data_IF_717636092952
#
_entry.id   IF_717636092952
#
_cell.length_a   1.000
_cell.length_b   1.000
_cell.length_c   1.000
_cell.angle_alpha   90.00
_cell.angle_beta   90.00
_cell.angle_gamma   90.00
#
_symmetry.space_group_name_H-M   'P 1'
#
loop_
_entity.id
_entity.type
_entity.pdbx_description
1 polymer ?
#
# COMPACT_ATOMS: atom_id res chain seq x y z
N UNK A 1 0.66 21.22 -36.40
CA UNK A 1 -0.58 20.52 -36.64
C UNK A 1 -1.68 21.64 -36.20
N UNK A 2 -2.82 21.73 -37.43
CA UNK A 2 -3.57 23.23 -37.49
C UNK A 2 -4.76 22.36 -36.94
N UNK A 3 -5.18 23.09 -35.54
CA UNK A 3 -6.11 22.70 -35.24
C UNK A 3 -7.34 23.66 -35.23
N UNK A 4 -8.86 23.27 -35.95
CA UNK A 4 -10.07 23.74 -36.67
C UNK A 4 -10.50 24.90 -35.07
N UNK A 5 -10.76 25.92 -35.74
CA UNK A 5 -11.43 26.97 -34.42
C UNK A 5 -12.19 27.82 -35.09
N UNK A 6 -13.57 27.79 -34.38
CA UNK A 6 -14.39 29.38 -35.00
C UNK A 6 -13.60 30.23 -35.64
N UNK A 7 -12.98 31.06 -35.38
CA UNK A 7 -12.23 32.07 -36.02
C UNK A 7 -11.46 31.90 -37.12
N UNK A 8 -11.03 30.68 -37.19
CA UNK A 8 -10.03 30.43 -38.48
C UNK A 8 -11.21 29.80 -39.62
N UNK A 9 -12.39 29.06 -38.99
CA UNK A 9 -13.46 28.83 -39.97
C UNK A 9 -14.27 29.48 -40.58
N UNK A 10 -14.27 31.55 -40.21
CA UNK A 10 -14.73 32.42 -40.83
C UNK A 10 -13.67 33.06 -41.69
N UNK A 11 -12.48 32.57 -41.77
CA UNK A 11 -11.59 32.83 -42.89
C UNK A 11 -10.75 31.87 -44.00
N UNK A 12 -10.78 30.57 -43.77
CA UNK A 12 -10.72 29.83 -44.33
C UNK A 12 -11.41 28.32 -44.46
N UNK A 13 -11.49 28.21 -45.94
CA UNK A 13 -12.38 26.31 -46.01
C UNK A 13 -11.02 25.47 -45.78
N UNK A 14 -11.96 24.25 -44.58
CA UNK A 14 -11.05 23.37 -44.00
C UNK A 14 -11.63 22.19 -44.43
N UNK A 15 -11.20 21.11 -44.23
CA UNK A 15 -11.35 19.84 -45.29
C UNK A 15 -11.89 18.76 -43.76
N UNK A 16 -12.19 18.14 -43.42
CA UNK A 16 -13.24 16.86 -42.54
C UNK A 16 -11.99 16.32 -42.06
N UNK A 17 -12.03 16.49 -40.40
CA UNK A 17 -10.77 16.57 -39.64
C UNK A 17 -10.35 14.91 -39.86
N UNK A 18 -8.70 14.73 -40.08
CA UNK A 18 -8.60 13.30 -39.87
C UNK A 18 -8.19 13.12 -38.66
N UNK A 19 -7.82 13.68 -37.71
CA UNK A 19 -7.74 13.84 -36.23
C UNK A 19 -8.41 14.62 -34.71
N UNK A 20 -9.50 13.97 -34.55
CA UNK A 20 -9.38 14.35 -32.71
C UNK A 20 -9.02 14.69 -31.60
N UNK A 21 -8.14 15.69 -31.18
CA UNK A 21 -7.67 15.09 -30.17
C UNK A 21 -8.23 15.74 -28.81
N UNK A 22 -8.37 14.96 -27.76
CA UNK A 22 -8.98 14.87 -26.53
C UNK A 22 -7.74 15.94 -25.80
N UNK A 23 -8.24 16.77 -24.94
CA UNK A 23 -7.40 17.37 -23.91
C UNK A 23 -6.81 16.85 -23.08
N UNK A 24 -5.60 16.86 -22.95
CA UNK A 24 -4.92 16.38 -21.64
C UNK A 24 -3.86 16.62 -20.71
N UNK A 25 -4.46 16.30 -19.77
CA UNK A 25 -3.36 17.29 -18.33
C UNK A 25 -2.44 16.05 -18.46
N UNK A 26 -1.09 16.68 -18.27
CA UNK A 26 0.58 15.90 -18.01
C UNK A 26 0.27 16.05 -16.74
N UNK A 27 0.98 15.41 -15.22
CA UNK A 27 1.44 15.56 -14.34
C UNK A 27 2.69 14.96 -14.60
N UNK A 28 3.82 15.71 -13.38
CA UNK A 28 4.88 14.57 -12.95
C UNK A 28 4.72 13.56 -12.81
N UNK A 29 5.30 12.27 -13.42
CA UNK A 29 5.19 10.91 -12.37
C UNK A 29 5.39 10.93 -10.86
N UNK A 30 4.75 10.47 -10.30
CA UNK A 30 4.66 10.39 -8.86
C UNK A 30 5.59 9.41 -8.26
N UNK A 31 6.33 9.80 -7.53
CA UNK A 31 7.48 9.42 -6.56
C UNK A 31 6.90 8.12 -5.58
N UNK A 32 6.90 6.80 -6.33
CA UNK A 32 6.99 5.96 -5.15
C UNK A 32 7.43 5.72 -4.44
N UNK A 33 7.28 6.11 -2.85
CA UNK A 33 8.16 6.44 -1.74
C UNK A 33 7.99 4.26 -1.24
N UNK A 34 9.19 4.31 -0.78
CA UNK A 34 9.50 2.91 -0.27
C UNK A 34 8.86 2.93 0.87
N UNK A 35 7.70 2.37 1.72
CA UNK A 35 7.06 1.90 2.98
C UNK A 35 7.78 0.47 3.38
N UNK A 36 8.24 0.90 4.03
CA UNK A 36 8.98 -0.32 4.84
C UNK A 36 8.25 -1.34 6.31
N UNK A 37 7.07 -0.71 6.44
CA UNK A 37 6.06 -1.15 6.93
C UNK A 37 5.19 -2.06 6.25
N UNK A 38 5.84 -1.70 4.82
CA UNK A 38 4.78 -2.69 3.61
C UNK A 38 4.65 -4.41 4.13
N UNK A 39 5.85 -5.09 4.88
CA UNK A 39 6.08 -6.45 5.30
C UNK A 39 5.00 -6.95 6.30
N UNK A 40 4.53 -6.09 7.07
CA UNK A 40 3.60 -6.27 8.44
C UNK A 40 2.05 -6.36 7.46
N UNK A 41 2.04 -5.61 6.73
CA UNK A 41 0.33 -5.15 5.64
C UNK A 41 -0.36 -6.66 5.35
N UNK A 42 0.91 -7.60 4.71
CA UNK A 42 -0.11 -8.83 4.19
C UNK A 42 -0.72 -9.99 5.18
N UNK A 43 -0.84 -9.53 6.10
CA UNK A 43 -2.13 -10.33 7.33
C UNK A 43 -2.48 -8.79 7.76
N UNK A 44 -3.86 -9.17 8.39
CA UNK A 44 -4.48 -8.26 9.31
C UNK A 44 -3.67 -8.59 10.63
N UNK A 45 -4.03 -7.67 11.82
CA UNK A 45 -4.12 -7.36 12.66
C UNK A 45 -4.86 -8.73 13.66
N UNK A 46 -5.94 -9.22 12.90
CA UNK A 46 -6.99 -10.26 13.54
C UNK A 46 -6.33 -11.71 13.07
N UNK A 47 -5.61 -11.58 11.49
CA UNK A 47 -5.19 -12.90 11.26
C UNK A 47 -3.71 -13.07 12.23
N UNK A 48 -3.00 -11.92 12.51
CA UNK A 48 -2.09 -11.99 13.41
C UNK A 48 -1.88 -12.68 14.95
N UNK A 49 -3.12 -12.31 15.19
CA UNK A 49 -3.97 -12.15 16.65
C UNK A 49 -4.37 -13.81 16.99
N UNK A 50 -5.11 -14.60 15.72
CA UNK A 50 -5.27 -15.62 15.91
C UNK A 50 -3.86 -16.85 15.59
N UNK A 51 -2.85 -16.31 14.88
CA UNK A 51 -1.48 -16.95 14.69
C UNK A 51 -0.79 -17.26 15.57
N UNK A 52 -0.98 -16.03 16.68
CA UNK A 52 -0.39 -15.80 18.22
C UNK A 52 -1.02 -17.15 18.97
N UNK A 53 -2.27 -16.83 18.82
CA UNK A 53 -3.40 -17.66 19.82
C UNK A 53 -2.97 -19.60 19.09
N UNK A 54 -3.12 -19.83 17.76
CA UNK A 54 -2.87 -21.10 17.54
C UNK A 54 -1.54 -21.15 18.19
N UNK A 55 -0.31 -20.71 17.84
CA UNK A 55 1.04 -21.06 18.35
C UNK A 55 0.79 -21.80 20.51
N UNK A 56 -0.22 -20.70 20.59
CA UNK A 56 -0.12 -21.02 22.43
C UNK A 56 -0.50 -21.99 22.72
N UNK A 57 -1.92 -22.74 21.84
CA UNK A 57 -2.21 -23.39 22.01
C UNK A 57 -1.95 -24.75 21.67
N UNK A 58 -1.00 -24.84 20.68
CA UNK A 58 -0.07 -25.99 20.23
C UNK A 58 0.94 -26.00 21.14
N UNK A 59 1.33 -24.84 21.68
CA UNK A 59 2.88 -25.18 22.75
C UNK A 59 1.67 -25.87 24.00
N UNK A 60 0.75 -25.28 23.94
CA UNK A 60 0.29 -25.83 25.87
C UNK A 60 -0.34 -27.23 25.54
N UNK A 61 -0.59 -27.74 24.23
CA UNK A 61 -1.19 -29.26 24.10
C UNK A 61 -0.01 -29.63 24.07
N UNK A 62 1.47 -29.65 22.64
CA UNK A 62 2.55 -30.21 23.18
C UNK A 62 3.17 -30.42 24.64
N UNK A 63 3.14 -29.55 25.71
CA UNK A 63 3.33 -29.46 26.95
C UNK A 63 2.82 -30.23 27.87
N UNK A 64 1.45 -30.14 27.54
CA UNK A 64 0.19 -31.19 28.40
C UNK A 64 0.43 -32.83 27.74
N UNK A 65 0.77 -32.70 26.63
CA UNK A 65 0.78 -34.09 26.41
C UNK A 65 2.46 -35.06 26.75
N UNK A 66 3.27 -33.97 26.53
CA UNK A 66 4.90 -34.73 27.21
C UNK A 66 4.46 -34.55 28.85
N UNK A 67 3.85 -33.93 29.70
CA UNK A 67 3.72 -34.28 30.91
C UNK A 67 2.55 -35.21 31.43
N UNK A 68 1.46 -35.59 30.31
CA UNK A 68 0.91 -36.89 30.45
C UNK A 68 1.30 -38.19 30.57
N UNK A 69 2.48 -38.54 29.27
CA UNK A 69 3.12 -39.10 29.32
C UNK A 69 4.02 -39.51 29.79
N UNK A 70 5.16 -38.45 30.90
CA UNK A 70 5.66 -38.43 31.76
C UNK A 70 5.17 -39.28 33.08
N UNK A 71 4.16 -38.86 32.80
CA UNK A 71 3.24 -38.96 34.50
C UNK A 71 2.88 -40.18 34.33
N UNK A 72 2.50 -41.28 32.91
CA UNK A 72 2.32 -42.47 32.57
C UNK A 72 3.35 -43.55 32.79
N UNK A 73 4.72 -42.65 32.11
CA UNK A 73 5.93 -43.77 32.37
C UNK A 73 7.10 -43.58 33.29
N UNK A 74 7.23 -42.21 34.09
CA UNK A 74 8.43 -42.10 34.78
C UNK A 74 7.56 -42.10 35.98
N UNK A 75 7.87 -43.08 37.06
CA UNK A 75 8.03 -43.01 38.51
C UNK A 75 9.30 -42.43 39.20
N UNK A 76 10.09 -41.63 38.54
CA UNK A 76 11.16 -40.85 39.07
C UNK A 76 10.42 -39.47 39.65
N UNK A 77 10.32 -39.45 41.33
CA UNK A 77 10.10 -38.28 42.01
C UNK A 77 11.76 -37.06 42.08
N UNK A 78 11.16 -36.66 40.67
CA UNK A 78 11.87 -35.31 40.15
C UNK A 78 11.02 -34.30 40.32
N UNK A 79 12.09 -33.01 40.78
CA UNK A 79 11.35 -31.87 40.86
C UNK A 79 10.55 -31.78 40.01
N UNK A 80 9.20 -31.87 40.10
CA UNK A 80 7.76 -31.09 38.86
C UNK A 80 8.40 -29.71 38.32
N UNK A 81 7.96 -29.15 39.05
CA UNK A 81 8.39 -27.66 38.79
C UNK A 81 9.28 -27.26 37.49
N UNK A 82 10.74 -27.61 38.11
CA UNK A 82 11.79 -27.81 37.30
C UNK A 82 11.22 -28.14 35.82
N UNK A 83 10.57 -29.56 36.06
CA UNK A 83 10.29 -30.60 34.60
C UNK A 83 9.57 -29.39 34.03
N UNK A 84 8.30 -29.11 34.44
CA UNK A 84 7.69 -28.36 33.61
C UNK A 84 7.70 -27.26 32.90
N UNK A 85 8.73 -26.30 33.59
CA UNK A 85 9.44 -24.79 32.88
C UNK A 85 10.26 -25.49 31.88
N UNK A 86 11.08 -26.60 31.81
CA UNK A 86 11.72 -27.30 31.03
C UNK A 86 11.32 -27.81 29.36
N UNK A 87 10.05 -28.29 29.92
CA UNK A 87 9.33 -28.88 28.58
C UNK A 87 8.22 -27.69 28.28
N UNK A 88 8.12 -26.80 29.01
CA UNK A 88 7.19 -25.52 28.56
C UNK A 88 8.39 -24.96 27.36
N UNK A 89 9.87 -24.68 28.01
CA UNK A 89 10.26 -24.11 26.97
C UNK A 89 10.65 -24.72 25.80
N UNK A 90 11.14 -25.71 25.82
CA UNK A 90 11.20 -26.91 24.62
C UNK A 90 10.31 -26.78 23.76
N UNK A 91 8.72 -26.72 24.03
CA UNK A 91 8.05 -26.81 23.47
C UNK A 91 7.37 -25.77 22.57
N UNK A 92 8.02 -24.40 23.15
CA UNK A 92 7.92 -22.69 23.13
C UNK A 92 8.82 -22.67 21.65
N UNK A 93 10.13 -23.47 22.00
CA UNK A 93 11.92 -22.96 21.07
C UNK A 93 10.91 -23.73 19.63
N UNK A 94 10.38 -25.32 20.13
CA UNK A 94 10.06 -25.83 18.97
C UNK A 94 8.81 -25.35 18.00
N UNK A 95 7.56 -25.10 18.49
CA UNK A 95 6.55 -23.68 17.82
C UNK A 95 7.21 -22.68 17.28
N UNK A 96 7.74 -22.28 17.91
CA UNK A 96 8.84 -21.08 17.22
C UNK A 96 9.82 -21.42 16.09
N UNK A 97 10.36 -22.20 16.33
CA UNK A 97 11.32 -22.48 15.15
C UNK A 97 10.50 -23.31 14.48
N UNK A 98 9.70 -24.20 14.46
CA UNK A 98 8.57 -24.26 13.09
C UNK A 98 8.03 -23.17 12.31
N UNK A 99 7.66 -22.74 12.70
CA UNK A 99 6.70 -21.00 12.66
C UNK A 99 7.81 -20.54 11.49
N UNK A 100 8.92 -20.38 12.15
CA UNK A 100 10.22 -19.37 11.29
C UNK A 100 10.87 -20.29 10.19
N UNK A 101 10.75 -21.20 9.89
CA UNK A 101 11.12 -22.73 9.05
C UNK A 101 12.57 -22.90 9.57
N UNK A 102 12.71 -22.88 10.65
CA UNK A 102 14.29 -23.32 11.32
C UNK A 102 14.31 -24.86 11.81
N UNK A 103 15.31 -25.30 11.34
CA UNK A 103 15.45 -26.21 12.44
C UNK A 103 15.67 -26.67 13.84
N UNK A 104 15.36 -27.23 14.85
CA UNK A 104 15.27 -27.76 16.28
C UNK A 104 15.87 -28.67 16.36
N UNK A 105 17.17 -28.73 17.04
CA UNK A 105 17.81 -29.90 17.56
C UNK A 105 16.81 -31.01 18.64
N UNK A 106 15.77 -30.52 18.66
CA UNK A 106 15.07 -30.95 20.32
C UNK A 106 13.62 -31.34 18.98
N UNK A 107 13.15 -32.70 18.91
CA UNK A 107 11.68 -33.19 18.76
C UNK A 107 11.02 -33.93 19.51
N UNK A 108 9.48 -33.27 19.78
CA UNK A 108 8.60 -34.08 20.94
C UNK A 108 8.65 -35.72 20.28
N UNK A 109 8.60 -36.23 21.25
CA UNK A 109 8.64 -37.98 21.20
C UNK A 109 7.63 -38.61 21.87
N UNK A 110 6.82 -38.96 20.52
CA UNK A 110 5.40 -39.68 21.10
C UNK A 110 4.65 -39.94 19.84
N UNK A 111 3.45 -41.06 20.07
CA UNK A 111 2.36 -41.43 18.59
C UNK A 111 1.57 -40.43 18.90
N UNK A 112 1.15 -39.70 19.71
CA UNK A 112 -0.39 -38.37 19.91
C UNK A 112 0.92 -37.20 19.44
N UNK A 113 1.81 -36.94 19.96
CA UNK A 113 2.60 -35.17 19.54
C UNK A 113 2.62 -35.21 18.16
N UNK A 114 3.12 -36.66 17.65
CA UNK A 114 3.62 -36.54 16.06
C UNK A 114 2.39 -36.27 15.59
N UNK A 115 1.32 -36.49 15.65
CA UNK A 115 -0.24 -36.37 15.03
C UNK A 115 -0.49 -34.51 15.14
N UNK A 116 -0.26 -34.35 16.49
CA UNK A 116 -0.19 -33.11 16.35
C UNK A 116 0.61 -31.88 15.68
N UNK A 117 2.09 -32.31 15.86
CA UNK A 117 3.57 -32.04 14.98
C UNK A 117 3.05 -31.95 13.58
N UNK A 118 2.63 -32.90 13.12
CA UNK A 118 2.54 -32.93 11.54
C UNK A 118 1.07 -31.80 11.62
N UNK A 119 0.31 -31.66 12.36
CA UNK A 119 -0.83 -31.20 11.81
C UNK A 119 -0.25 -29.58 11.71
N UNK A 120 0.67 -28.86 12.64
CA UNK A 120 1.45 -27.87 13.10
C UNK A 120 2.36 -27.56 11.49
N UNK A 121 2.92 -28.48 11.55
CA UNK A 121 4.01 -28.35 9.89
C UNK A 121 2.79 -27.61 9.07
N UNK A 122 1.84 -28.65 8.64
CA UNK A 122 0.96 -28.16 7.55
C UNK A 122 0.33 -27.03 7.74
N UNK A 123 0.13 -26.10 8.74
CA UNK A 123 -0.41 -25.13 9.17
C UNK A 123 0.32 -24.09 8.83
N UNK A 124 2.05 -24.17 9.62
CA UNK A 124 2.88 -23.45 9.60
C UNK A 124 3.28 -23.04 8.28
N UNK A 125 3.62 -24.65 7.29
CA UNK A 125 3.62 -24.23 5.96
C UNK A 125 2.56 -23.32 4.75
N UNK A 126 1.01 -24.21 5.46
CA UNK A 126 -0.09 -22.88 4.49
C UNK A 126 0.07 -21.75 4.80
N UNK A 127 0.50 -20.82 6.01
CA UNK A 127 0.41 -20.19 6.57
C UNK A 127 1.66 -19.09 5.47
N UNK A 128 2.79 -19.92 5.82
CA UNK A 128 3.74 -19.32 5.18
C UNK A 128 3.54 -19.09 3.37
N UNK A 129 3.21 -20.01 3.44
CA UNK A 129 2.40 -19.80 1.48
C UNK A 129 1.52 -18.64 1.12
N UNK A 130 0.70 -18.37 2.24
CA UNK A 130 -0.32 -16.86 2.31
C UNK A 130 0.58 -16.26 2.58
N UNK A 131 1.47 -15.96 3.47
CA UNK A 131 1.90 -14.49 3.88
C UNK A 131 2.93 -14.21 2.48
N UNK A 132 3.68 -14.82 2.04
CA UNK A 132 4.31 -15.01 0.67
C UNK A 132 3.47 -14.55 -0.81
N UNK A 133 2.58 -15.16 -0.34
CA UNK A 133 1.96 -14.86 -2.10
C UNK A 133 1.25 -13.32 -1.77
N UNK A 134 0.69 -13.36 -0.42
CA UNK A 134 0.04 -12.05 -0.21
C UNK A 134 1.29 -10.78 -0.50
N UNK A 135 1.88 -11.05 0.70
CA UNK A 135 3.69 -10.19 -0.16
C UNK A 135 4.03 -9.86 -1.23
N UNK A 136 3.85 -10.77 -2.24
CA UNK A 136 4.24 -10.67 -3.77
C UNK A 136 3.45 -10.15 -4.56
N UNK A 137 1.47 -10.15 -4.40
CA UNK A 137 0.87 -9.50 -4.44
C UNK A 137 0.89 -8.13 -3.96
N UNK A 138 1.29 -7.52 -3.00
CA UNK A 138 1.36 -6.31 -2.43
C UNK A 138 2.85 -5.66 -3.10
N UNK A 139 4.08 -6.32 -3.44
CA UNK A 139 4.89 -5.87 -3.88
C UNK A 139 4.76 -5.79 -5.89
N UNK A 140 4.25 -6.31 -6.38
CA UNK A 140 3.60 -5.94 -7.62
C UNK A 140 3.01 -4.63 -7.88
N UNK A 141 1.95 -4.71 -7.12
CA UNK A 141 0.88 -3.68 -6.92
C UNK A 141 1.53 -2.56 -6.81
N UNK A 142 1.89 -1.12 -7.63
CA UNK A 142 2.58 -0.16 -7.17
C UNK A 142 1.19 0.65 -7.51
N UNK A 143 1.21 1.16 -5.94
CA UNK A 143 0.39 1.94 -5.64
C UNK A 143 0.80 3.34 -5.85
N UNK A 144 0.31 3.91 -6.86
CA UNK A 144 -0.04 5.31 -7.95
C UNK A 144 -0.59 6.13 -7.11
N UNK A 145 -0.61 6.79 -5.91
CA UNK A 145 -1.27 8.23 -5.37
C UNK A 145 -1.47 9.26 -6.49
N UNK A 146 -2.28 9.25 -7.21
CA UNK A 146 -2.56 11.06 -7.75
C UNK A 146 -3.33 11.89 -6.92
N UNK A 147 -2.37 13.05 -7.46
CA UNK A 147 -3.16 14.36 -6.19
C UNK A 147 -4.67 14.54 -6.67
N UNK A 148 -4.90 14.04 -7.92
CA UNK A 148 -6.09 14.41 -8.37
C UNK A 148 -6.92 13.13 -9.62
N UNK A 149 -7.44 12.82 -9.53
CA UNK A 149 -8.19 12.07 -10.55
C UNK A 149 -9.14 13.05 -11.37
N UNK A 150 -9.76 13.89 -10.93
CA UNK A 150 -10.92 14.79 -11.70
C UNK A 150 -10.29 15.47 -12.15
N UNK A 151 -10.31 16.69 -12.89
CA UNK A 151 -10.98 18.26 -13.38
C UNK A 151 -11.26 19.08 -11.83
N UNK A 152 -12.37 18.94 -11.48
CA UNK A 152 -12.91 19.58 -10.41
C UNK A 152 -12.12 19.36 -9.26
N UNK A 153 -11.39 18.58 -9.20
CA UNK A 153 -10.32 17.97 -7.85
C UNK A 153 -9.06 18.74 -8.66
N UNK A 154 -8.46 18.39 -9.69
CA UNK A 154 -7.40 19.78 -9.84
C UNK A 154 -7.35 20.69 -9.97
N UNK A 155 -9.12 21.78 -10.34
CA UNK A 155 -9.36 23.19 -10.05
C UNK A 155 -9.40 23.22 -8.49
N UNK A 156 -9.59 22.55 -7.72
CA UNK A 156 -9.61 22.69 -6.03
C UNK A 156 -8.07 22.53 -5.03
N UNK A 157 -7.45 21.96 -5.85
CA UNK A 157 -6.18 21.28 -5.93
C UNK A 157 -4.67 22.30 -5.61
N UNK A 158 -4.76 23.89 -5.39
CA UNK A 158 -3.94 24.63 -5.36
C UNK A 158 -2.55 24.44 -6.61
N UNK A 159 -2.55 23.57 -7.15
CA UNK A 159 -1.35 22.72 -7.68
C UNK A 159 -1.29 24.55 -9.16
N UNK A 160 -0.11 24.37 -9.56
CA UNK A 160 0.35 25.51 -10.15
C UNK A 160 0.17 25.19 -11.72
N UNK A 161 -0.75 24.83 -12.53
CA UNK A 161 -1.07 24.49 -13.96
C UNK A 161 -0.62 25.34 -15.07
N UNK A 162 0.12 25.26 -16.35
CA UNK A 162 1.00 25.88 -17.36
C UNK A 162 0.42 25.71 -18.30
N UNK A 163 0.02 26.22 -19.20
CA UNK A 163 -0.30 25.54 -20.73
C UNK A 163 0.46 25.97 -21.27
N UNK A 164 1.02 25.11 -22.66
CA UNK A 164 2.27 25.24 -23.14
C UNK A 164 2.55 26.27 -24.25
N UNK A 165 2.60 27.15 -24.09
CA UNK A 165 3.07 28.59 -24.88
C UNK A 165 2.94 28.75 -26.44
N UNK A 166 2.93 27.68 -26.89
CA UNK A 166 2.49 27.67 -28.45
C UNK A 166 1.32 26.86 -28.76
N UNK A 167 0.70 26.53 -28.05
CA UNK A 167 -0.96 25.72 -28.41
C UNK A 167 -1.88 26.80 -28.43
N UNK A 168 -2.83 26.38 -29.67
CA UNK A 168 -4.10 26.92 -29.83
C UNK A 168 -4.90 27.46 -28.30
N UNK A 169 -4.71 26.31 -27.37
CA UNK A 169 -5.50 26.46 -25.86
C UNK A 169 -5.06 27.42 -25.31
N UNK A 170 -3.74 28.39 -25.34
CA UNK A 170 -3.63 29.78 -24.93
C UNK A 170 -4.54 31.28 -25.12
N UNK A 171 -4.91 30.76 -26.22
CA UNK A 171 -5.69 31.70 -27.12
C UNK A 171 -7.40 31.20 -26.96
N UNK A 172 -7.54 30.15 -26.59
CA UNK A 172 -8.95 29.56 -26.35
C UNK A 172 -9.00 29.83 -25.02
N UNK A 173 -8.09 29.70 -24.00
CA UNK A 173 -8.44 30.32 -22.46
C UNK A 173 -8.29 32.03 -22.42
N UNK A 174 -7.72 32.69 -23.38
CA UNK A 174 -7.68 33.99 -23.15
C UNK A 174 -9.48 34.27 -23.63
N UNK A 175 -10.27 33.83 -24.19
CA UNK A 175 -11.52 34.14 -25.01
C UNK A 175 -12.43 33.34 -24.69
N UNK A 176 -12.37 32.07 -23.58
CA UNK A 176 -13.22 30.49 -22.98
C UNK A 176 -13.92 31.80 -21.88
N UNK A 177 -13.57 32.64 -21.20
CA UNK A 177 -14.56 33.56 -20.27
C UNK A 177 -16.29 33.82 -20.89
N UNK A 178 -16.15 33.41 -22.15
CA UNK A 178 -17.95 33.49 -22.74
C UNK A 178 -18.70 31.95 -22.78
N UNK A 179 -17.92 30.66 -22.76
CA UNK A 179 -19.05 29.79 -23.53
C UNK A 179 -18.85 28.33 -22.68
N UNK A 180 -18.40 28.09 -21.66
CA UNK A 180 -18.04 27.02 -20.75
C UNK A 180 -18.52 27.36 -19.36
N UNK A 181 -19.88 26.87 -18.72
CA UNK A 181 -20.60 27.48 -17.54
C UNK A 181 -20.09 26.76 -16.57
N UNK A 182 -19.93 25.09 -16.60
CA UNK A 182 -19.68 24.48 -15.51
C UNK A 182 -18.07 24.30 -15.06
N UNK A 183 -16.88 24.64 -15.62
CA UNK A 183 -15.58 24.80 -15.46
C UNK A 183 -15.16 26.09 -15.07
N UNK A 184 -15.51 27.00 -15.54
CA UNK A 184 -15.17 28.40 -15.37
C UNK A 184 -15.22 28.85 -13.90
N UNK A 185 -16.04 28.73 -12.81
CA UNK A 185 -15.79 29.86 -11.99
C UNK A 185 -14.66 29.08 -11.14
N UNK A 186 -14.41 28.02 -11.06
CA UNK A 186 -13.45 27.08 -10.01
C UNK A 186 -12.03 27.80 -10.58
N UNK A 187 -11.86 27.25 -11.98
CA UNK A 187 -10.20 27.87 -12.16
C UNK A 187 -10.38 29.00 -12.38
N UNK A 188 -11.11 29.84 -12.53
CA UNK A 188 -10.81 31.42 -12.33
C UNK A 188 -10.02 32.06 -11.20
N UNK A 189 -10.73 30.98 -9.96
CA UNK A 189 -10.39 31.76 -8.57
C UNK A 189 -9.31 31.03 -8.22
N UNK A 190 -8.50 30.07 -8.91
CA UNK A 190 -7.23 29.58 -8.89
C UNK A 190 -6.25 30.62 -9.53
N UNK A 191 -6.69 30.78 -10.58
CA UNK A 191 -5.34 31.74 -11.53
C UNK A 191 -5.41 33.11 -10.47
N UNK A 192 -6.43 33.81 -10.31
CA UNK A 192 -6.16 34.93 -9.36
C UNK A 192 -5.86 34.84 -8.13
N UNK A 193 -5.89 33.94 -7.55
CA UNK A 193 -5.32 33.97 -6.23
C UNK A 193 -3.77 33.20 -6.13
N UNK A 194 -3.24 33.00 -7.56
CA UNK A 194 -1.91 32.64 -8.03
C UNK A 194 -1.45 34.11 -8.88
N UNK A 195 -1.93 34.89 -9.25
CA UNK A 195 -1.55 36.47 -9.88
C UNK A 195 -1.02 37.11 -8.45
N UNK A 196 -2.17 37.29 -7.59
CA UNK A 196 -2.02 37.91 -6.61
C UNK A 196 -0.76 37.41 -5.80
N UNK A 197 -0.52 36.23 -5.63
CA UNK A 197 0.80 35.46 -4.81
C UNK A 197 2.13 36.10 -5.60
N UNK A 198 2.10 35.44 -6.77
CA UNK A 198 3.45 36.27 -7.42
C UNK A 198 3.67 37.69 -7.56
N UNK A 199 2.52 38.57 -7.81
CA UNK A 199 2.42 39.85 -7.15
C UNK A 199 3.34 40.25 -6.17
N UNK A 200 2.89 39.44 -5.31
CA UNK A 200 2.88 40.27 -3.87
C UNK A 200 4.34 38.88 -3.29
N UNK A 201 4.83 38.59 -4.03
CA UNK A 201 6.16 37.41 -3.80
C UNK A 201 7.08 38.31 -4.69
N UNK A 202 7.07 39.03 -5.37
CA UNK A 202 7.72 39.77 -6.62
C UNK A 202 8.21 41.13 -6.11
N UNK A 203 7.13 41.68 -5.27
CA UNK A 203 6.92 43.01 -4.33
C UNK A 203 7.80 42.84 -3.42
N UNK A 204 7.39 41.93 -2.60
CA UNK A 204 8.56 41.05 -1.11
C UNK A 204 9.91 41.20 -1.34
N UNK A 205 10.29 40.60 -2.69
CA UNK A 205 11.73 40.35 -3.02
C UNK A 205 12.60 42.36 -3.53
N UNK A 206 11.44 43.02 -3.98
CA UNK A 206 11.88 44.28 -4.39
C UNK A 206 11.67 45.41 -3.26
N UNK A 207 11.58 45.06 -2.50
CA UNK A 207 11.79 46.17 -0.72
C UNK A 207 12.92 45.35 0.15
N UNK A 208 13.41 44.30 -0.22
CA UNK A 208 14.65 44.36 0.46
C UNK A 208 16.04 44.48 -0.36
N UNK A 209 15.92 45.83 -0.76
CA UNK A 209 17.65 45.88 -1.28
C UNK A 209 17.67 47.49 -1.19
#
# INVERSE_FOLDING_TARGET
MFSVTSERWNSFDFSEPLLIDDFNVLNARPKVTSDLAGFIKPFSYEVWALVMLCSLVVMLSTALILKGNDSLFSKTGRNDQLEWGRSMRRAASWVWCVLMAQGEPWEPRGRSVRVVAGLWLVAAFLLGIVYRSNLKAMLIVRRVTLPFDSLEELVQSRLQCRPIKEHHISRIEKRGHASFPSCHPILHRKLDTQSNYCHNSSAAMRDTR
#
